data_IF_669207164379
#
_entry.id   IF_669207164379
#
_cell.length_a   1.000
_cell.length_b   1.000
_cell.length_c   1.000
_cell.angle_alpha   90.00
_cell.angle_beta   90.00
_cell.angle_gamma   90.00
#
_symmetry.space_group_name_H-M   'P 1'
#
loop_
_entity.id
_entity.type
_entity.pdbx_description
1 polymer ?
#
# COMPACT_ATOMS: atom_id res chain seq x y z
N UNK A 1 -6.90 9.85 3.78
CA UNK A 1 -5.61 10.58 3.64
C UNK A 1 -6.09 11.62 3.02
N UNK A 2 -6.67 12.52 3.56
CA UNK A 2 -7.47 13.90 2.73
C UNK A 2 -6.42 15.00 2.54
N UNK A 3 -6.24 15.74 1.46
CA UNK A 3 -5.36 16.88 1.13
C UNK A 3 -3.62 15.82 1.23
N UNK A 4 -3.35 14.80 1.25
CA UNK A 4 -2.18 14.60 1.14
C UNK A 4 -1.41 14.77 0.03
N UNK A 5 -0.02 15.06 0.29
CA UNK A 5 1.03 16.02 -0.77
C UNK A 5 1.42 14.72 -1.63
N UNK A 6 2.25 14.66 -2.64
CA UNK A 6 3.06 13.62 -3.35
C UNK A 6 3.96 13.63 -2.53
N UNK A 7 4.66 14.13 -1.78
CA UNK A 7 5.75 13.94 -0.72
C UNK A 7 5.46 13.24 0.43
N UNK A 8 4.19 13.43 0.89
CA UNK A 8 3.62 12.33 2.23
C UNK A 8 3.06 10.58 1.73
N UNK A 9 2.26 10.79 0.55
CA UNK A 9 2.37 9.73 -0.76
C UNK A 9 4.08 8.90 -0.53
N UNK A 10 5.13 9.72 -1.34
CA UNK A 10 5.59 8.98 -1.43
C UNK A 10 6.86 8.64 -0.01
N UNK A 11 6.34 9.49 0.53
CA UNK A 11 7.03 8.53 1.99
C UNK A 11 6.48 7.47 3.02
N UNK A 12 5.19 7.37 3.07
CA UNK A 12 4.80 6.43 3.21
C UNK A 12 4.50 5.18 2.22
N UNK A 13 4.55 5.07 1.23
CA UNK A 13 5.57 4.20 -0.15
C UNK A 13 6.56 3.72 0.50
N UNK A 14 7.42 4.64 0.67
CA UNK A 14 8.92 4.46 0.89
C UNK A 14 8.92 3.36 2.08
N UNK A 15 8.20 4.01 3.28
CA UNK A 15 7.73 3.19 4.57
C UNK A 15 7.46 1.77 4.15
N UNK A 16 6.87 1.11 3.48
CA UNK A 16 6.19 -0.14 3.08
C UNK A 16 7.55 -0.95 2.20
N UNK A 17 7.97 -0.11 1.37
CA UNK A 17 9.28 -0.67 0.62
C UNK A 17 10.52 -1.14 1.55
N UNK A 18 10.88 -0.40 2.82
CA UNK A 18 11.78 -0.75 3.44
C UNK A 18 11.67 -2.43 3.95
N UNK A 19 10.52 -2.59 4.37
CA UNK A 19 10.30 -3.82 5.02
C UNK A 19 9.27 -4.86 4.32
N UNK A 20 8.89 -4.47 3.07
CA UNK A 20 8.08 -5.57 2.18
C UNK A 20 9.01 -7.08 2.38
N UNK A 21 10.33 -6.95 2.18
CA UNK A 21 11.05 -8.00 1.88
C UNK A 21 10.72 -9.08 3.44
N UNK A 22 10.38 -8.60 4.21
CA UNK A 22 9.84 -9.48 5.43
C UNK A 22 8.68 -10.42 5.12
N UNK A 23 7.86 -9.92 4.46
CA UNK A 23 6.63 -10.79 3.88
C UNK A 23 6.16 -10.75 2.92
N UNK A 24 7.39 -11.46 1.81
CA UNK A 24 7.71 -11.65 0.55
C UNK A 24 6.39 -10.46 -0.81
N UNK A 25 6.51 -9.35 -0.05
CA UNK A 25 5.51 -8.23 -0.74
C UNK A 25 6.23 -7.29 -2.00
N UNK A 26 5.78 -7.38 -3.04
CA UNK A 26 6.42 -6.46 -3.93
C UNK A 26 5.26 -5.52 -4.15
N UNK A 27 5.07 -4.38 -3.58
CA UNK A 27 4.88 -3.20 -3.82
C UNK A 27 5.02 -2.36 -5.23
N UNK A 28 4.19 -2.83 -6.37
CA UNK A 28 4.14 -1.87 -7.24
C UNK A 28 3.80 -0.27 -7.77
N UNK A 29 2.48 -0.32 -7.13
CA UNK A 29 2.24 1.30 -7.76
C UNK A 29 1.39 2.06 -7.00
N UNK A 30 1.38 3.37 -6.80
CA UNK A 30 0.74 3.68 -5.64
C UNK A 30 -0.13 5.15 -6.34
N UNK A 31 -1.15 5.32 -5.42
CA UNK A 31 -1.98 6.49 -6.24
C UNK A 31 -2.57 6.91 -5.11
N UNK A 32 -3.30 8.42 -5.41
CA UNK A 32 -3.85 9.27 -3.92
C UNK A 32 -4.78 9.74 -4.98
N UNK A 33 -6.48 9.81 -4.69
CA UNK A 33 -7.19 11.30 -4.43
C UNK A 33 -6.97 12.13 -3.26
N UNK A 34 -6.13 13.13 -3.17
CA UNK A 34 -6.34 14.10 -2.32
C UNK A 34 -7.63 14.83 -1.62
N UNK A 35 -8.79 15.02 -2.75
CA UNK A 35 -10.20 15.38 -2.51
C UNK A 35 -11.05 14.68 -1.85
N UNK A 36 -10.77 12.90 -2.42
CA UNK A 36 -11.63 12.19 -1.33
C UNK A 36 -10.82 11.82 0.15
N UNK A 37 -9.49 11.79 -0.43
CA UNK A 37 -8.60 11.57 0.79
C UNK A 37 -8.60 9.49 0.75
N UNK A 38 -8.58 8.99 -0.75
CA UNK A 38 -8.34 7.95 -0.35
C UNK A 38 -6.97 7.50 -1.71
N UNK A 39 -6.11 6.38 -1.33
CA UNK A 39 -4.96 5.69 -1.58
C UNK A 39 -5.48 4.33 -1.97
N UNK A 40 -4.79 4.00 -3.43
CA UNK A 40 -5.06 2.87 -3.70
C UNK A 40 -3.23 2.20 -4.12
N UNK A 41 -2.96 1.26 -3.34
CA UNK A 41 -2.01 0.70 -3.89
C UNK A 41 -2.13 -1.00 -4.51
N UNK A 42 -1.02 -0.61 -5.56
CA UNK A 42 -1.25 -2.33 -6.10
C UNK A 42 0.18 -3.13 -5.88
N UNK A 43 0.09 -4.52 -5.08
CA UNK A 43 1.57 -5.09 -4.83
C UNK A 43 1.13 -6.71 -5.74
N UNK A 44 1.95 -7.58 -5.75
CA UNK A 44 2.25 -9.12 -5.53
C UNK A 44 2.92 -9.30 -4.26
N UNK A 45 1.89 -10.31 -3.62
CA UNK A 45 2.34 -11.17 -2.69
C UNK A 45 1.79 -12.63 -2.28
N UNK A 46 2.03 -13.13 -1.16
CA UNK A 46 1.71 -14.22 -1.18
C UNK A 46 0.33 -14.63 -0.41
N UNK A 47 -0.10 -13.56 0.27
CA UNK A 47 -1.89 -13.38 0.89
C UNK A 47 -1.85 -11.72 0.82
N UNK A 48 -2.89 -11.55 1.27
CA UNK A 48 -3.72 -10.46 1.81
C UNK A 48 -2.97 -10.05 3.27
N UNK A 49 -2.78 -11.14 3.99
CA UNK A 49 -2.49 -11.16 5.32
C UNK A 49 -0.96 -10.26 5.24
N UNK A 50 -0.15 -10.74 4.45
CA UNK A 50 1.11 -10.42 4.41
C UNK A 50 0.84 -8.74 3.79
N UNK A 51 0.13 -8.66 3.07
CA UNK A 51 0.27 -7.24 2.47
C UNK A 51 -0.30 -6.06 3.90
N UNK A 52 -1.16 -6.68 4.59
CA UNK A 52 -1.58 -5.84 5.99
C UNK A 52 -0.57 -5.92 7.03
N UNK A 53 0.15 -6.82 7.10
CA UNK A 53 1.05 -6.34 8.09
C UNK A 53 2.36 -5.45 7.81
N UNK A 54 2.48 -5.45 6.41
CA UNK A 54 3.52 -4.33 6.17
C UNK A 54 2.69 -2.96 6.14
N UNK A 55 1.73 -3.07 5.95
CA UNK A 55 0.81 -1.42 6.00
C UNK A 55 0.67 -0.88 7.56
N UNK A 56 0.50 -2.37 8.52
CA UNK A 56 0.40 -1.97 9.89
C UNK A 56 1.65 -1.64 10.45
N UNK A 57 2.80 -2.42 10.07
CA UNK A 57 4.15 -2.31 10.58
C UNK A 57 4.65 -0.61 9.88
N UNK A 58 4.35 -0.48 8.89
CA UNK A 58 4.71 1.10 7.95
C UNK A 58 3.62 2.36 8.82
N UNK A 59 2.45 2.38 9.35
CA UNK A 59 1.92 2.79 10.05
C UNK A 59 0.71 3.15 9.80
N UNK A 60 0.81 3.09 8.19
CA UNK A 60 -0.26 3.11 7.87
C UNK A 60 -1.20 1.97 7.65
N UNK A 61 -2.10 1.14 8.16
CA UNK A 61 -3.01 0.25 8.07
C UNK A 61 -3.76 0.26 6.81
N UNK A 62 -4.27 -0.66 5.44
CA UNK A 62 -4.96 -0.42 4.80
C UNK A 62 -6.49 -0.87 5.32
N UNK A 63 -7.42 0.15 4.87
CA UNK A 63 -8.71 -0.16 5.13
C UNK A 63 -9.32 -1.27 4.54
N UNK A 64 -8.99 -1.59 3.30
CA UNK A 64 -9.47 -2.37 2.49
C UNK A 64 -8.35 -3.27 1.77
N UNK A 65 -8.35 -4.76 2.03
CA UNK A 65 -7.21 -5.50 0.77
C UNK A 65 -7.96 -6.53 0.52
N UNK A 66 -8.57 -6.67 -1.29
CA UNK A 66 -9.02 -7.45 -2.32
C UNK A 66 -8.22 -7.90 -2.55
N UNK A 67 -7.76 -9.16 -3.16
CA UNK A 67 -6.99 -9.89 -4.39
C UNK A 67 -7.81 -9.65 -5.53
N UNK A 68 -7.57 -9.39 -6.31
CA UNK A 68 -7.47 -9.49 -7.60
C UNK A 68 -7.12 -10.07 -8.80
N UNK A 69 -7.68 -11.71 -8.66
CA UNK A 69 -7.22 -12.60 -9.93
C UNK A 69 -8.78 -12.47 -10.88
N UNK A 70 -8.50 -12.92 -11.87
CA UNK A 70 -7.08 -12.72 -12.85
C UNK A 70 -6.73 -11.21 -13.61
N UNK A 71 -5.60 -11.22 -14.16
CA UNK A 71 -4.91 -9.87 -14.60
C UNK A 71 -4.91 -9.89 -15.90
N UNK A 72 -5.73 -8.62 -16.55
CA UNK A 72 -5.19 -9.28 -17.81
C UNK A 72 -4.65 -7.55 -18.70
#
# INVERSE_FOLDING_TARGET
MKGITADELMAAHRADLAIRADEKVQFERAWADPASGEVYCLSEAPSADAIRRIHERAGHPADEIHPVPPMV
#
